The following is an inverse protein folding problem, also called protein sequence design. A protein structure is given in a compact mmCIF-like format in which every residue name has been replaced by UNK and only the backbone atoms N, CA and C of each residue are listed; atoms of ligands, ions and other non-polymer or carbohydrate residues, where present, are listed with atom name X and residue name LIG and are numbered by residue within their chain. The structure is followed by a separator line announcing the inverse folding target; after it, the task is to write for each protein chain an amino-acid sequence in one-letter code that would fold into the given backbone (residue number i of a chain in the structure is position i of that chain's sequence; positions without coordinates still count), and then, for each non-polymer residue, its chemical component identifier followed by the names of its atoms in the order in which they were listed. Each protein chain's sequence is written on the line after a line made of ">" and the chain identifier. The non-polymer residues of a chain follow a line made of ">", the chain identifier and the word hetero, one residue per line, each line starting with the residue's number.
data_IF_634911949033
#
_entry.id   IF_634911949033
#
_cell.length_a   1.000
_cell.length_b   1.000
_cell.length_c   1.000
_cell.angle_alpha   90.00
_cell.angle_beta   90.00
_cell.angle_gamma   90.00
#
_symmetry.space_group_name_H-M   'P 1'
#
loop_
_entity.id
_entity.type
_entity.pdbx_description
1 polymer ?
#
# COMPACT_ATOMS: atom_id res chain seq x y z
N UNK A 1 5.79 -4.43 17.41
CA UNK A 1 5.77 -3.04 16.42
C UNK A 1 6.14 -2.93 15.27
N UNK A 2 6.18 -2.82 13.43
CA UNK A 2 7.00 -3.10 12.64
C UNK A 2 7.50 -1.27 12.53
N UNK A 3 8.44 -1.63 12.75
CA UNK A 3 9.44 -0.16 12.54
C UNK A 3 9.75 0.34 10.66
N UNK A 4 8.64 1.25 11.02
CA UNK A 4 8.71 2.33 9.34
C UNK A 4 9.75 3.35 9.32
N UNK A 5 10.10 3.21 7.87
CA UNK A 5 11.63 3.86 7.76
C UNK A 5 10.50 4.88 6.17
N UNK A 6 10.13 6.45 6.76
CA UNK A 6 9.59 7.05 5.55
C UNK A 6 10.79 7.36 4.36
N UNK A 7 10.36 7.45 3.32
CA UNK A 7 11.29 7.94 2.10
C UNK A 7 10.79 8.59 0.62
N UNK A 8 10.99 9.89 0.16
CA UNK A 8 10.76 11.07 -0.24
C UNK A 8 10.09 11.31 0.20
N UNK A 9 8.61 12.31 -0.81
CA UNK A 9 8.22 13.39 -0.49
C UNK A 9 6.64 12.56 0.71
N UNK A 10 6.73 13.86 1.82
CA UNK A 10 5.48 13.98 2.66
C UNK A 10 3.91 13.58 1.95
N UNK A 11 3.43 12.60 2.35
CA UNK A 11 1.68 12.27 1.56
C UNK A 11 0.82 13.34 1.96
N UNK A 12 1.13 13.61 3.37
CA UNK A 12 0.53 14.39 4.68
C UNK A 12 -1.02 13.93 4.79
N UNK A 13 -1.73 13.10 4.25
CA UNK A 13 -3.12 12.90 4.15
C UNK A 13 -3.42 11.35 5.08
N UNK A 14 -2.19 10.81 5.83
CA UNK A 14 -2.37 9.65 6.27
C UNK A 14 -3.41 10.10 7.93
N UNK A 15 -2.44 11.22 8.15
CA UNK A 15 -2.53 11.66 9.75
C UNK A 15 -4.06 12.31 9.82
N UNK A 16 -4.70 13.07 8.95
CA UNK A 16 -6.12 13.42 9.18
C UNK A 16 -6.62 11.74 8.93
N UNK A 17 -6.96 11.08 7.91
CA UNK A 17 -7.27 9.63 7.78
C UNK A 17 -7.56 9.01 9.33
N UNK A 18 -6.49 8.83 10.19
CA UNK A 18 -5.86 8.14 10.93
C UNK A 18 -6.79 9.19 12.71
N UNK A 19 -7.17 9.90 12.29
CA UNK A 19 -7.98 10.87 13.58
C UNK A 19 -9.53 10.83 12.88
N UNK A 20 -10.25 10.99 11.83
CA UNK A 20 -10.65 10.42 11.61
C UNK A 20 -11.27 8.66 12.15
N UNK A 21 -10.63 7.99 11.67
CA UNK A 21 -10.64 6.37 11.71
C UNK A 21 -11.16 6.26 13.05
N UNK A 22 -10.32 6.52 13.75
CA UNK A 22 -10.05 6.80 15.75
C UNK A 22 -11.98 7.19 16.19
N UNK A 23 -12.39 8.42 15.55
CA UNK A 23 -13.68 8.70 15.37
C UNK A 23 -14.65 7.73 14.96
N UNK A 24 -14.11 6.65 14.53
CA UNK A 24 -15.50 6.19 13.65
C UNK A 24 -15.47 6.38 12.36
N UNK A 25 -15.34 7.25 11.82
CA UNK A 25 -15.67 7.97 9.98
C UNK A 25 -14.57 7.50 9.09
N UNK A 26 -15.15 7.08 8.17
CA UNK A 26 -14.39 6.63 7.14
C UNK A 26 -14.10 7.88 6.43
N UNK A 27 -12.72 8.32 6.23
CA UNK A 27 -12.59 9.62 5.96
C UNK A 27 -12.13 9.56 4.45
N UNK A 28 -12.57 10.57 3.32
CA UNK A 28 -12.93 10.57 2.31
C UNK A 28 -11.20 10.26 1.34
N UNK A 29 -9.97 10.88 2.05
CA UNK A 29 -9.04 10.75 1.28
C UNK A 29 -8.57 9.09 1.33
N UNK A 30 -8.91 8.43 2.52
CA UNK A 30 -8.87 6.85 2.71
C UNK A 30 -9.72 6.25 0.93
N UNK A 31 -10.82 6.86 0.54
CA UNK A 31 -11.19 5.93 -0.70
C UNK A 31 -9.93 6.57 -1.56
N UNK A 32 -9.56 7.39 -1.71
CA UNK A 32 -8.91 8.34 -3.33
C UNK A 32 -7.00 7.91 -2.62
N UNK A 33 -6.81 7.02 -1.54
CA UNK A 33 -5.76 6.80 -1.39
C UNK A 33 -5.15 5.09 -1.72
N UNK A 34 -4.26 5.40 -2.97
CA UNK A 34 -4.28 4.25 -4.03
C UNK A 34 -2.47 3.60 -2.84
N UNK A 35 -2.48 2.42 -2.69
CA UNK A 35 -1.37 1.81 -2.14
C UNK A 35 -0.49 1.11 -2.84
N UNK A 36 0.89 1.19 -3.54
CA UNK A 36 1.56 0.02 -3.84
C UNK A 36 2.08 -0.37 -2.84
N UNK A 37 2.08 -1.82 -2.60
CA UNK A 37 2.88 -3.11 -1.85
C UNK A 37 4.07 -3.64 -2.75
N UNK A 38 5.06 -3.18 -2.55
CA UNK A 38 6.46 -3.67 -3.19
C UNK A 38 6.95 -5.05 -1.93
N UNK A 39 6.85 -6.29 -1.82
CA UNK A 39 7.52 -7.45 -1.20
C UNK A 39 8.94 -7.27 -1.69
N UNK A 40 9.87 -6.80 -0.29
CA UNK A 40 11.44 -6.54 -0.26
C UNK A 40 11.90 -8.03 -1.05
N UNK A 41 11.37 -9.13 -0.97
CA UNK A 41 12.06 -10.29 -1.53
C UNK A 41 11.74 -10.08 -3.15
N UNK A 42 11.06 -9.75 -3.48
CA UNK A 42 10.30 -9.36 -4.94
C UNK A 42 10.93 -8.31 -5.94
N UNK A 43 12.26 -7.70 -5.03
CA UNK A 43 12.87 -6.61 -6.11
C UNK A 43 14.22 -7.84 -6.91
N UNK A 44 14.57 -7.29 -7.78
CA UNK A 44 15.12 -7.89 -8.82
C UNK A 44 16.64 -7.26 -8.34
N UNK A 45 16.81 -6.23 -7.77
CA UNK A 45 17.94 -5.44 -7.39
C UNK A 45 17.54 -4.69 -6.09
N UNK A 46 19.33 -4.56 -5.37
CA UNK A 46 19.07 -4.14 -4.06
C UNK A 46 18.42 -2.95 -3.62
N UNK A 47 17.61 -2.96 -2.38
CA UNK A 47 16.77 -2.69 -1.70
C UNK A 47 16.98 -0.78 -1.90
N UNK A 48 18.56 -0.06 -1.37
CA UNK A 48 19.17 1.17 -1.20
C UNK A 48 18.91 1.31 -3.00
N UNK A 49 19.56 0.82 -3.85
CA UNK A 49 19.03 1.07 -5.34
C UNK A 49 17.64 1.06 -5.54
N UNK A 50 17.24 0.30 -5.42
CA UNK A 50 15.59 0.85 -5.69
C UNK A 50 14.64 2.05 -5.19
N UNK A 51 15.21 1.81 -3.80
CA UNK A 51 14.78 3.48 -3.03
C UNK A 51 15.61 4.47 -3.42
N UNK A 52 16.87 5.03 -4.29
CA UNK A 52 17.34 5.47 -4.81
C UNK A 52 16.63 5.81 -6.47
N UNK A 53 15.92 5.20 -7.09
CA UNK A 53 15.20 5.01 -7.94
C UNK A 53 13.59 5.55 -7.87
N UNK A 54 13.04 5.50 -6.61
CA UNK A 54 12.11 5.91 -6.31
C UNK A 54 12.09 7.05 -5.42
N UNK A 55 12.41 7.94 -4.95
CA UNK A 55 12.91 8.51 -4.05
C UNK A 55 12.48 9.87 -4.20
N UNK A 56 11.85 9.93 -5.44
CA UNK A 56 10.41 11.04 -5.69
C UNK A 56 9.04 10.99 -4.82
N UNK A 57 8.81 9.56 -5.21
CA UNK A 57 7.63 9.19 -4.30
C UNK A 57 7.63 9.13 -2.94
N UNK A 58 6.43 9.63 -2.79
CA UNK A 58 5.54 9.53 -1.50
C UNK A 58 5.95 8.29 -0.90
N UNK A 59 6.57 7.80 0.28
CA UNK A 59 6.51 6.62 0.55
C UNK A 59 7.09 6.05 1.73
N UNK A 60 7.10 4.52 2.15
CA UNK A 60 7.93 3.95 3.50
C UNK A 60 8.09 2.50 3.23
N UNK A 61 9.32 2.25 4.25
CA UNK A 61 9.39 0.60 4.11
C UNK A 61 9.11 0.21 5.47
N UNK A 62 9.57 -1.38 5.75
CA UNK A 62 9.82 -1.92 6.56
C UNK A 62 10.52 -3.07 6.30
N UNK A 63 11.47 -3.67 7.43
CA UNK A 63 12.27 -4.71 7.15
C UNK A 63 11.33 -5.17 8.63
N UNK A 64 10.57 -6.43 8.19
CA UNK A 64 10.69 -7.09 9.44
C UNK A 64 11.02 -7.87 9.61
N UNK A 65 11.20 -7.99 11.23
CA UNK A 65 12.16 -9.00 12.58
C UNK A 65 11.35 -9.86 12.70
N UNK A 66 12.23 -11.14 13.01
CA UNK A 66 11.82 -12.18 13.70
C UNK A 66 10.05 -11.92 14.59
N UNK A 67 9.23 -12.81 14.30
CA UNK A 67 9.07 -14.18 13.56
C UNK A 67 8.36 -13.38 12.14
N UNK A 68 7.62 -12.57 11.89
CA UNK A 68 7.35 -12.16 11.00
C UNK A 68 8.44 -12.14 9.47
N UNK A 69 9.61 -12.11 9.61
CA UNK A 69 10.50 -12.46 8.78
C UNK A 69 10.40 -13.65 8.34
N UNK A 70 9.82 -14.96 8.48
CA UNK A 70 9.89 -16.14 8.54
C UNK A 70 8.51 -16.14 7.27
N UNK A 71 8.06 -15.21 6.77
CA UNK A 71 6.72 -14.99 5.98
C UNK A 71 7.40 -13.99 4.74
N UNK A 72 7.92 -13.00 5.18
CA UNK A 72 7.74 -11.90 4.23
C UNK A 72 9.16 -10.86 4.71
N UNK A 73 10.06 -10.62 4.05
CA UNK A 73 10.84 -9.91 4.59
C UNK A 73 11.09 -8.22 5.21
N UNK A 74 9.80 -8.07 4.50
CA UNK A 74 9.44 -6.51 4.49
C UNK A 74 8.54 -5.80 2.96
N UNK A 75 8.49 -5.31 3.42
CA UNK A 75 7.60 -4.16 2.09
C UNK A 75 7.71 -3.12 2.42
N UNK A 76 7.92 -2.69 0.74
CA UNK A 76 7.80 -0.97 0.21
C UNK A 76 6.17 -0.74 -0.12
N UNK A 77 5.91 0.33 0.83
CA UNK A 77 4.70 0.65 0.48
C UNK A 77 4.81 2.37 -0.28
N UNK A 78 3.91 2.48 -1.77
CA UNK A 78 4.20 3.74 -2.31
C UNK A 78 2.72 4.38 -2.74
N UNK A 79 2.63 5.51 -2.27
CA UNK A 79 1.45 5.97 -2.30
C UNK A 79 0.72 7.34 -3.30
N UNK A 80 -0.63 7.23 -4.20
CA UNK A 80 -0.89 7.49 -5.16
C UNK A 80 -2.35 8.01 -4.87
N UNK A 81 -2.54 9.22 -5.41
CA UNK A 81 -3.79 9.81 -5.75
C UNK A 81 -5.03 9.05 -6.45
N UNK A 82 -4.41 8.25 -7.55
CA UNK A 82 -5.16 7.76 -7.87
C UNK A 82 -4.71 6.42 -8.91
N UNK A 83 -6.05 5.68 -9.17
CA UNK A 83 -5.38 4.38 -10.28
C UNK A 83 -4.25 4.65 -11.18
N UNK A 84 -4.77 5.55 -11.75
CA UNK A 84 -4.13 5.17 -13.10
C UNK A 84 -2.76 5.96 -12.73
N UNK A 85 -2.57 6.67 -11.63
CA UNK A 85 -0.75 7.22 -11.76
C UNK A 85 -0.36 5.95 -10.96
N UNK A 86 -1.51 5.25 -10.27
CA UNK A 86 -0.13 3.71 -9.26
C UNK A 86 0.04 2.78 -10.75
N UNK A 87 -0.97 2.54 -11.29
CA UNK A 87 -0.82 1.93 -12.98
C UNK A 87 0.45 2.19 -13.74
N UNK A 88 0.37 3.92 -14.43
CA UNK A 88 1.03 4.11 -15.21
C UNK A 88 2.91 4.18 -14.30
N UNK A 89 2.84 3.84 -13.11
CA UNK A 89 4.28 3.97 -12.09
C UNK A 89 4.75 2.56 -12.54
N UNK A 90 3.64 1.53 -12.08
CA UNK A 90 4.17 -0.02 -12.19
C UNK A 90 4.74 -0.04 -13.48
N UNK A 91 4.18 0.27 -14.50
CA UNK A 91 4.63 -0.25 -15.91
C UNK A 91 6.31 0.06 -15.96
N UNK A 92 6.45 1.75 -15.13
CA UNK A 92 7.47 2.55 -15.28
C UNK A 92 8.87 1.49 -14.33
N UNK A 93 8.74 0.46 -13.65
CA UNK A 93 9.45 -0.01 -12.60
C UNK A 93 9.28 -1.13 -12.53
N UNK A 94 8.34 -2.19 -13.99
CA UNK A 94 8.43 -3.72 -13.92
C UNK A 94 9.83 -4.27 -14.01
N UNK A 95 10.53 -3.81 -15.04
CA UNK A 95 11.47 -4.38 -14.74
C UNK A 95 12.79 -4.61 -13.59
N UNK A 96 12.55 -3.85 -12.61
CA UNK A 96 13.09 -4.27 -11.07
C UNK A 96 12.49 -5.18 -10.52
N UNK A 97 11.56 -5.44 -10.79
CA UNK A 97 10.50 -6.13 -10.07
C UNK A 97 10.31 -7.96 -10.72
N UNK A 98 10.88 -8.64 -9.74
CA UNK A 98 10.31 -10.47 -10.12
C UNK A 98 8.94 -10.53 -10.52
N UNK A 99 8.45 -11.48 -11.52
CA UNK A 99 7.32 -11.33 -11.99
C UNK A 99 6.07 -12.64 -10.85
N UNK A 100 7.10 -13.23 -10.58
CA UNK A 100 6.08 -13.80 -9.38
C UNK A 100 6.34 -13.65 -8.19
N UNK A 101 5.40 -13.95 -7.22
CA UNK A 101 5.70 -13.74 -5.95
C UNK A 101 5.67 -15.29 -5.69
N UNK A 102 6.28 -15.67 -3.96
CA UNK A 102 6.56 -16.77 -3.57
C UNK A 102 5.18 -16.90 -2.68
N UNK A 103 4.70 -18.39 -2.32
CA UNK A 103 3.99 -18.50 -1.67
C UNK A 103 3.86 -18.15 0.16
N UNK A 104 4.76 -18.19 0.23
CA UNK A 104 4.84 -17.51 1.66
C UNK A 104 4.58 -15.83 1.80
N UNK A 105 4.84 -15.37 0.80
CA UNK A 105 4.62 -14.06 0.41
C UNK A 105 3.33 -13.74 0.75
N UNK A 106 3.04 -14.61 -0.84
CA UNK A 106 1.17 -14.34 -0.80
C UNK A 106 0.10 -14.41 0.29
N UNK A 107 0.35 -15.88 1.12
CA UNK A 107 0.28 -15.90 2.51
C UNK A 107 -0.01 -14.65 3.65
N UNK A 108 1.74 -14.42 3.90
CA UNK A 108 1.45 -12.66 4.68
C UNK A 108 0.43 -12.03 4.57
N UNK A 109 0.34 -11.56 3.24
CA UNK A 109 -0.47 -10.50 2.79
C UNK A 109 -2.09 -11.19 2.86
N UNK A 110 -2.40 -12.48 2.49
CA UNK A 110 -3.42 -12.84 2.65
C UNK A 110 -4.34 -12.56 4.17
N UNK A 111 -3.32 -13.11 5.12
CA UNK A 111 -3.63 -12.93 6.89
C UNK A 111 -3.30 -11.09 6.94
N UNK A 112 -2.66 -10.53 6.61
CA UNK A 112 -2.65 -9.12 7.46
C UNK A 112 -2.84 -7.96 5.96
N UNK A 113 -3.04 -8.00 4.65
CA UNK A 113 -3.14 -7.46 4.03
C UNK A 113 -4.01 -6.80 3.12
N UNK A 114 -5.36 -8.35 3.12
CA UNK A 114 -6.04 -8.04 1.58
C UNK A 114 -5.49 -6.89 1.04
N UNK A 115 -5.05 -7.75 -0.34
CA UNK A 115 -4.48 -6.82 -1.17
C UNK A 115 -4.96 -7.57 -2.34
N UNK A 116 -4.58 -6.53 -3.59
CA UNK A 116 -4.70 -6.96 -4.82
C UNK A 116 -3.38 -7.03 -5.36
N UNK A 117 -2.97 -8.52 -6.50
CA UNK A 117 -1.96 -9.01 -6.70
C UNK A 117 -1.59 -8.18 -8.18
N UNK A 118 -0.67 -7.78 -8.82
CA UNK A 118 -0.26 -7.18 -10.11
C UNK A 118 1.32 -7.62 -10.22
N UNK A 119 1.12 -8.88 -10.95
CA UNK A 119 2.70 -9.49 -11.49
C UNK A 119 3.35 -9.79 -9.86
N UNK A 120 4.96 -9.09 -9.34
CA UNK A 120 5.61 -8.98 -8.39
C UNK A 120 4.88 -7.92 -7.34
N UNK A 121 4.12 -7.53 -7.21
CA UNK A 121 3.86 -6.15 -7.21
C UNK A 121 2.01 -6.41 -6.25
N UNK A 122 1.48 -5.82 -4.87
CA UNK A 122 0.38 -5.52 -5.01
C UNK A 122 -0.46 -4.28 -4.68
N UNK A 123 -1.53 -3.89 -4.61
CA UNK A 123 -2.44 -2.87 -4.27
C UNK A 123 -3.55 -2.85 -3.62
N UNK A 124 -3.74 -1.94 -2.78
CA UNK A 124 -5.05 -1.62 -2.12
C UNK A 124 -5.38 -0.31 -1.93
N UNK A 125 -6.66 0.26 -1.34
CA UNK A 125 -7.06 1.55 -0.95
C UNK A 125 -6.67 1.58 0.42
N UNK A 126 -6.76 2.52 0.88
CA UNK A 126 -6.85 3.06 2.07
C UNK A 126 -5.69 2.15 3.57
N UNK A 127 -5.85 1.90 4.70
CA UNK A 127 -4.86 1.34 5.23
C UNK A 127 -5.93 -0.21 5.27
N UNK A 128 -5.32 -1.20 6.30
CA UNK A 128 -5.68 -2.35 6.29
C UNK A 128 -6.75 -2.61 7.53
N UNK A 129 -6.71 -1.10 8.21
CA UNK A 129 -7.03 -1.54 9.90
C UNK A 129 -8.74 -0.86 9.66
N UNK A 130 -8.74 -0.36 8.38
CA UNK A 130 -9.93 -0.08 8.13
C UNK A 130 -10.80 -0.95 7.64
N UNK A 131 -10.20 -2.12 6.94
CA UNK A 131 -11.05 -3.56 6.58
C UNK A 131 -12.06 -3.55 7.85
N UNK A 132 -11.72 -3.81 9.27
CA UNK A 132 -12.29 -4.14 10.39
C UNK A 132 -13.45 -2.95 10.63
N UNK A 133 -13.45 -1.71 10.26
CA UNK A 133 -14.68 -0.93 11.11
C UNK A 133 -15.45 -0.84 9.65
N UNK A 134 -15.05 -1.17 8.55
CA UNK A 134 -15.56 -0.56 7.11
C UNK A 134 -16.10 -1.45 6.07
N UNK A 135 -15.62 -2.31 6.65
CA UNK A 135 -15.75 -3.96 5.42
C UNK A 135 -14.65 -3.99 4.45
N UNK A 136 -14.89 -4.77 3.49
CA UNK A 136 -13.54 -4.44 2.03
C UNK A 136 -13.94 -3.35 1.54
N UNK A 137 -12.73 -3.03 1.63
CA UNK A 137 -12.21 -1.58 0.87
C UNK A 137 -12.57 -1.56 -0.59
N UNK A 138 -12.51 -3.17 -1.42
CA UNK A 138 -13.53 -2.86 -3.19
C UNK A 138 -14.49 -2.20 -2.79
N UNK A 139 -15.42 -2.80 -1.81
CA UNK A 139 -16.70 -2.15 -2.01
C UNK A 139 -17.23 -0.56 -1.08
N UNK A 140 -15.79 -0.30 -0.95
CA UNK A 140 -16.48 1.57 -0.25
C UNK A 140 -16.39 2.08 -1.10
N UNK A 141 -17.67 2.88 -0.95
CA UNK A 141 -18.07 3.74 -2.35
C UNK A 141 -17.70 5.22 -1.69
N UNK A 142 -17.30 6.36 -2.77
CA UNK A 142 -17.46 7.43 -2.30
C UNK A 142 -18.89 7.85 -2.34
N UNK A 143 -19.26 8.90 -1.06
CA UNK A 143 -20.50 8.94 -0.01
C UNK A 143 -20.94 10.11 -1.23
N UNK A 144 -20.12 10.57 -2.78
CA UNK A 144 -20.46 11.81 -3.38
C UNK A 144 -22.12 11.08 -4.46
N UNK A 145 -22.38 9.94 -4.21
CA UNK A 145 -23.48 9.35 -4.53
C UNK A 145 -24.64 9.64 -4.08
N UNK A 146 -24.73 10.22 -2.88
CA UNK A 146 -26.18 10.59 -2.26
C UNK A 146 -26.24 12.39 -2.05
N UNK A 147 -26.23 13.04 -3.29
CA UNK A 147 -26.66 14.31 -2.68
C UNK A 147 -26.71 14.85 -4.45
N UNK A 148 -28.17 15.13 -4.85
CA UNK A 148 -29.33 15.51 -6.30
C UNK A 148 -29.86 14.22 -6.95
N UNK A 149 -31.11 14.42 -6.33
CA UNK A 149 -32.06 15.34 -6.43
C UNK A 149 -33.15 14.82 -5.27
N UNK A 150 -33.72 15.83 -4.76
CA UNK A 150 -35.19 16.26 -3.90
C UNK A 150 -36.22 16.29 -5.30
#
# INVERSE_FOLDING_TARGET
>A
MIAWKGFGKRWGKCEECWLAYERGVQHENSLKCYKLGIPIDNLKIPLDQFLSITRDMPGKYALFRFPLNLLSKGVIILYFDTKIEMENFIENIRDYIKDEVSLREKKFYDIFGNVEWVGGMNWRRGCPEYDKKFGDWRVWRNATSKTNST
#
